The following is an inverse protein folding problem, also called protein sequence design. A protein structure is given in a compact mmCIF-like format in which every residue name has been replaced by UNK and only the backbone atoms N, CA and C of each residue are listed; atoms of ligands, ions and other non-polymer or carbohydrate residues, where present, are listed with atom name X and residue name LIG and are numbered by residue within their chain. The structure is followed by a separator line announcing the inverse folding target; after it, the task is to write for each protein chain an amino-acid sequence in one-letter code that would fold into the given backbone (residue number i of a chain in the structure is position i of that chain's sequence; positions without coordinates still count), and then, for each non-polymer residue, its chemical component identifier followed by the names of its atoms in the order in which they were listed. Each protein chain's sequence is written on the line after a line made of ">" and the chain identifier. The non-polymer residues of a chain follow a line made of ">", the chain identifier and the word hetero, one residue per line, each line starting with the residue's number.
data_IF_844032045942
#
_entry.id   IF_844032045942
#
_cell.length_a   1.000
_cell.length_b   1.000
_cell.length_c   1.000
_cell.angle_alpha   90.00
_cell.angle_beta   90.00
_cell.angle_gamma   90.00
#
_symmetry.space_group_name_H-M   'P 1'
#
loop_
_entity.id
_entity.type
_entity.pdbx_description
1 polymer ?
#
# COMPACT_ATOMS: atom_id res chain seq x y z
N UNK A 1 -12.56 16.97 19.24
CA UNK A 1 -11.45 16.10 19.73
C UNK A 1 -10.33 16.63 18.70
N UNK A 2 -9.15 16.06 19.06
CA UNK A 2 -8.55 16.55 17.51
C UNK A 2 -8.44 15.71 16.08
N UNK A 3 -8.48 15.87 15.30
CA UNK A 3 -8.50 15.64 14.25
C UNK A 3 -7.61 15.39 13.14
N UNK A 4 -7.20 14.65 12.50
CA UNK A 4 -5.39 14.14 11.97
C UNK A 4 -6.26 13.37 9.92
N UNK A 5 -5.29 14.05 9.49
CA UNK A 5 -5.18 13.51 8.01
C UNK A 5 -4.30 12.92 7.69
N UNK A 6 -4.47 11.31 7.02
CA UNK A 6 -3.15 10.51 6.88
C UNK A 6 -3.68 10.87 5.22
N UNK A 7 -1.95 11.19 3.89
CA UNK A 7 -2.13 10.95 2.87
C UNK A 7 -0.93 9.97 2.93
N UNK A 8 -1.45 9.11 1.55
CA UNK A 8 -0.66 7.88 1.04
C UNK A 8 -0.38 7.85 -0.48
N UNK A 9 0.69 7.88 -0.84
CA UNK A 9 0.48 7.82 -2.18
C UNK A 9 1.83 7.03 -2.55
N UNK A 10 1.09 5.94 -3.21
CA UNK A 10 1.37 4.68 -3.44
C UNK A 10 1.98 4.70 -4.75
N UNK A 11 2.33 3.46 -5.18
CA UNK A 11 2.55 3.36 -6.67
C UNK A 11 1.38 3.22 -8.09
N UNK A 12 0.21 2.39 -7.35
CA UNK A 12 -0.79 2.33 -8.26
C UNK A 12 -2.11 3.24 -7.96
N UNK A 13 -1.96 3.94 -6.60
CA UNK A 13 -3.64 5.08 -5.86
C UNK A 13 -2.65 5.43 -5.17
N UNK A 14 -3.01 7.28 -4.81
CA UNK A 14 -3.34 7.88 -3.60
C UNK A 14 -4.69 7.79 -2.64
N UNK A 15 -4.10 7.40 -1.55
CA UNK A 15 -5.31 7.26 -0.62
C UNK A 15 -4.98 8.61 0.37
N UNK A 16 -6.39 9.11 0.91
CA UNK A 16 -6.34 10.00 2.29
C UNK A 16 -7.51 9.52 3.00
N UNK A 17 -7.39 9.88 3.89
CA UNK A 17 -8.02 9.53 5.27
C UNK A 17 -7.68 10.77 6.13
N UNK A 18 -8.95 11.03 6.68
CA UNK A 18 -9.13 12.58 7.84
C UNK A 18 -10.24 11.38 9.40
N UNK A 19 -9.62 11.79 9.88
CA UNK A 19 -10.10 11.13 10.93
C UNK A 19 -10.30 12.08 12.26
N UNK A 20 -11.50 11.92 13.74
CA UNK A 20 -11.32 12.50 14.81
C UNK A 20 -10.80 11.07 15.65
N UNK A 21 -9.61 11.59 16.64
CA UNK A 21 -8.67 10.63 17.38
C UNK A 21 -8.99 10.44 18.95
N UNK A 22 -10.11 9.62 19.29
CA UNK A 22 -10.08 9.55 21.37
C UNK A 22 -8.96 8.59 21.82
N UNK A 23 -8.39 8.56 22.36
CA UNK A 23 -7.31 7.66 22.74
C UNK A 23 -6.63 6.60 21.53
N UNK A 24 -7.49 5.50 21.95
CA UNK A 24 -7.29 4.20 20.53
C UNK A 24 -8.35 4.59 19.11
N UNK A 25 -9.84 5.26 19.59
CA UNK A 25 -10.74 5.11 18.69
C UNK A 25 -10.32 5.87 18.14
N UNK A 26 -10.71 5.40 16.68
CA UNK A 26 -10.63 6.76 15.63
C UNK A 26 -11.81 6.45 14.71
N UNK A 27 -12.44 7.69 14.32
CA UNK A 27 -13.71 7.90 13.68
C UNK A 27 -13.23 8.33 12.47
N UNK A 28 -13.56 7.87 11.57
CA UNK A 28 -13.82 7.92 9.90
C UNK A 28 -14.42 9.54 9.40
N UNK A 29 -13.79 10.83 9.43
CA UNK A 29 -14.66 12.04 8.86
C UNK A 29 -14.66 12.03 7.27
N UNK A 30 -13.52 11.79 6.32
CA UNK A 30 -13.46 11.72 5.30
C UNK A 30 -12.43 10.68 4.68
N UNK A 31 -13.13 10.28 3.62
CA UNK A 31 -11.89 9.16 2.78
C UNK A 31 -12.06 9.49 1.23
N UNK A 32 -10.59 9.67 0.73
CA UNK A 32 -10.64 9.33 -0.93
C UNK A 32 -9.41 8.69 -1.18
N UNK A 33 -9.81 8.10 -2.52
CA UNK A 33 -8.80 7.77 -2.87
C UNK A 33 -8.74 7.23 -5.00
N UNK A 34 -8.12 7.63 -5.10
CA UNK A 34 -7.85 7.91 -6.71
C UNK A 34 -6.64 7.12 -7.02
N UNK A 35 -7.14 6.02 -8.29
CA UNK A 35 -5.94 5.38 -9.01
C UNK A 35 -4.87 6.23 -10.09
N UNK A 36 -3.55 6.61 -9.79
CA UNK A 36 -2.81 7.42 -10.38
C UNK A 36 -1.70 6.54 -10.85
N UNK A 37 -1.75 5.51 -10.94
CA UNK A 37 -0.96 4.57 -12.01
C UNK A 37 0.71 5.09 -11.90
N UNK A 38 0.94 5.90 -10.92
CA UNK A 38 2.75 6.30 -10.65
C UNK A 38 3.80 5.03 -11.16
N UNK A 39 3.58 3.97 -10.72
CA UNK A 39 4.39 3.07 -10.77
C UNK A 39 4.59 2.65 -12.90
N UNK A 40 3.26 2.80 -13.40
CA UNK A 40 3.60 2.41 -14.50
C UNK A 40 4.60 3.14 -15.24
N UNK A 41 4.92 4.47 -15.13
CA UNK A 41 5.80 5.33 -16.08
C UNK A 41 7.06 4.73 -14.98
N UNK A 42 7.47 4.39 -13.83
CA UNK A 42 8.41 4.68 -13.32
C UNK A 42 9.03 3.17 -13.52
N UNK A 43 8.24 2.08 -13.47
CA UNK A 43 8.64 0.93 -13.83
C UNK A 43 9.02 0.27 -14.99
N UNK A 44 8.54 1.18 -15.87
CA UNK A 44 9.09 1.34 -17.41
C UNK A 44 10.01 1.97 -17.63
N UNK A 45 10.34 3.29 -17.39
CA UNK A 45 11.20 4.16 -17.47
C UNK A 45 12.09 5.15 -16.21
N UNK A 46 11.88 4.60 -15.05
CA UNK A 46 12.76 5.03 -14.59
C UNK A 46 12.14 6.79 -13.91
N UNK A 47 11.50 7.15 -14.46
CA UNK A 47 10.71 8.37 -13.86
C UNK A 47 9.71 8.38 -13.69
N UNK A 48 8.85 9.15 -12.99
CA UNK A 48 7.42 9.47 -12.83
C UNK A 48 7.40 10.26 -14.11
N UNK A 49 5.94 10.20 -14.92
CA UNK A 49 6.05 10.93 -16.19
C UNK A 49 5.13 12.31 -15.91
N UNK A 50 5.17 13.30 -16.71
CA UNK A 50 4.83 14.60 -16.53
C UNK A 50 2.91 14.26 -16.28
N UNK A 51 2.67 13.65 -17.02
CA UNK A 51 1.08 13.57 -16.76
C UNK A 51 0.59 13.10 -15.77
N UNK A 52 1.36 12.02 -15.26
CA UNK A 52 0.96 11.22 -14.14
C UNK A 52 1.48 12.24 -12.61
N UNK A 53 2.22 12.91 -12.27
CA UNK A 53 2.41 13.77 -12.11
C UNK A 53 1.73 15.73 -11.93
N UNK A 54 1.48 15.57 -12.65
CA UNK A 54 0.22 16.69 -12.74
C UNK A 54 -1.04 16.10 -12.79
N UNK A 55 -1.75 15.21 -12.94
CA UNK A 55 -2.85 14.30 -12.53
C UNK A 55 -2.83 13.99 -11.44
N UNK A 56 -1.97 13.70 -10.59
CA UNK A 56 -1.44 13.48 -8.60
C UNK A 56 -1.59 14.85 -8.29
N UNK A 57 -0.67 15.88 -8.66
CA UNK A 57 -1.01 16.90 -8.09
C UNK A 57 -2.35 17.88 -7.91
N UNK A 58 -3.29 17.19 -9.34
CA UNK A 58 -4.78 17.70 -9.35
C UNK A 58 -5.25 16.71 -8.16
N UNK A 59 -5.64 16.00 -7.53
CA UNK A 59 -6.11 15.10 -6.77
C UNK A 59 -5.78 15.14 -5.39
N UNK A 60 -3.64 15.61 -5.19
CA UNK A 60 -4.00 16.29 -4.10
C UNK A 60 -4.57 17.36 -3.75
N UNK A 61 -4.72 18.27 -4.67
CA UNK A 61 -5.14 19.80 -4.46
C UNK A 61 -6.76 19.38 -3.93
N UNK A 62 -7.59 18.54 -4.55
CA UNK A 62 -8.51 18.01 -4.19
C UNK A 62 -8.93 17.81 -2.42
N UNK A 63 -8.11 16.55 -2.39
CA UNK A 63 -7.80 16.08 -1.04
C UNK A 63 -7.87 16.95 -0.03
N UNK A 64 -6.99 17.86 -0.41
CA UNK A 64 -6.56 19.06 0.50
C UNK A 64 -7.10 20.04 0.86
N UNK A 65 -8.40 20.15 -0.29
CA UNK A 65 -9.90 21.12 0.01
C UNK A 65 -10.65 19.99 1.22
N UNK A 66 -10.48 18.49 1.05
CA UNK A 66 -11.56 17.72 1.48
C UNK A 66 -10.88 17.97 3.25
N UNK A 67 -9.75 17.53 3.45
CA UNK A 67 -9.58 18.02 5.33
C UNK A 67 -8.95 18.92 5.67
N UNK A 68 -8.97 20.31 4.72
CA UNK A 68 -8.57 21.36 5.15
C UNK A 68 -10.55 22.08 5.73
N UNK A 69 -11.65 21.38 5.29
CA UNK A 69 -12.55 21.71 5.59
C UNK A 69 -12.79 21.46 7.20
N UNK A 70 -12.19 20.21 7.32
CA UNK A 70 -12.59 19.18 8.71
C UNK A 70 -11.72 20.04 10.09
N UNK A 71 -10.94 21.48 9.73
CA UNK A 71 -10.08 21.77 10.77
C UNK A 71 -9.12 21.46 11.05
N UNK A 72 -8.63 19.92 10.70
CA UNK A 72 -7.05 18.89 11.08
C UNK A 72 -6.19 20.02 11.74
N UNK A 73 -5.99 19.36 13.28
CA UNK A 73 -4.81 19.66 13.70
C UNK A 73 -3.13 19.23 13.20
N UNK A 74 -3.33 18.15 12.38
CA UNK A 74 -2.25 18.11 11.88
C UNK A 74 -2.51 16.85 10.50
N UNK A 75 -1.22 16.95 9.68
CA UNK A 75 -1.75 16.04 8.50
C UNK A 75 -0.23 15.26 8.08
N UNK A 76 0.13 13.95 8.08
CA UNK A 76 0.97 13.50 7.16
C UNK A 76 1.02 12.64 6.08
N UNK A 77 2.20 13.19 4.94
CA UNK A 77 1.58 12.39 3.43
C UNK A 77 3.15 11.89 3.62
N UNK A 78 2.97 10.73 3.25
CA UNK A 78 4.04 9.63 2.71
C UNK A 78 4.08 9.18 1.66
N UNK A 79 4.88 8.99 0.60
CA UNK A 79 5.50 8.34 -0.48
C UNK A 79 6.38 7.58 -0.42
N UNK A 80 5.85 5.91 -1.33
CA UNK A 80 6.65 4.75 -1.41
C UNK A 80 7.16 4.46 -2.51
N UNK A 81 7.45 3.11 -2.82
CA UNK A 81 7.96 2.13 -3.70
C UNK A 81 8.23 3.09 -4.77
N UNK A 82 6.70 3.83 -5.03
CA UNK A 82 6.68 3.77 -7.00
C UNK A 82 8.07 5.25 -6.93
N UNK A 83 8.17 6.40 -6.13
CA UNK A 83 8.82 7.43 -5.56
C UNK A 83 10.27 6.77 -5.31
N UNK A 84 10.55 6.07 -4.44
CA UNK A 84 11.46 5.86 -4.15
C UNK A 84 12.31 4.89 -5.38
N UNK A 85 11.97 4.76 -6.50
CA UNK A 85 12.41 4.44 -7.28
C UNK A 85 12.90 5.38 -8.36
N UNK A 86 11.87 5.99 -8.60
CA UNK A 86 12.15 7.72 -9.03
C UNK A 86 12.97 8.27 -9.23
N UNK A 87 13.82 8.51 -10.76
CA UNK A 87 15.17 9.46 -10.86
C UNK A 87 14.69 11.06 -10.73
N UNK A 88 13.44 11.05 -10.32
CA UNK A 88 12.92 12.63 -10.10
C UNK A 88 11.79 13.06 -9.07
N UNK A 89 12.72 12.17 -7.87
CA UNK A 89 12.18 12.37 -6.92
C UNK A 89 11.88 14.13 -5.67
N UNK A 90 12.86 14.94 -6.34
CA UNK A 90 12.90 16.06 -5.57
C UNK A 90 11.96 16.83 -6.07
N UNK A 91 11.57 16.68 -7.82
CA UNK A 91 10.65 17.51 -8.27
C UNK A 91 9.11 16.89 -8.12
N UNK A 92 8.97 15.42 -7.62
CA UNK A 92 7.93 15.34 -7.31
C UNK A 92 7.41 15.45 -5.97
N UNK A 93 7.99 15.57 -4.81
CA UNK A 93 8.37 16.16 -3.26
C UNK A 93 7.61 17.42 -3.37
N UNK A 94 8.56 18.01 -4.86
CA UNK A 94 7.92 20.11 -4.63
C UNK A 94 6.46 20.38 -4.98
N UNK A 95 6.68 18.97 -6.11
CA UNK A 95 5.04 19.78 -6.30
C UNK A 95 4.20 18.79 -5.87
N UNK A 96 4.03 17.87 -5.07
CA UNK A 96 3.18 17.41 -4.37
C UNK A 96 3.06 17.86 -3.57
N UNK A 97 3.78 18.11 -2.19
CA UNK A 97 4.16 18.82 -1.17
C UNK A 97 3.45 20.37 -1.63
N UNK A 98 3.63 21.18 -2.90
CA UNK A 98 2.77 22.40 -3.05
C UNK A 98 1.56 22.09 -2.63
N UNK A 99 1.06 21.21 -3.88
CA UNK A 99 -0.18 20.70 -3.96
C UNK A 99 -1.28 20.75 -2.60
N UNK A 100 -0.54 19.61 -1.85
CA UNK A 100 -1.08 19.23 -0.72
C UNK A 100 -1.10 20.36 0.30
N UNK A 101 -0.14 21.48 0.30
CA UNK A 101 0.12 22.17 1.20
C UNK A 101 0.11 21.73 2.59
N UNK A 102 0.73 21.01 2.42
CA UNK A 102 1.63 20.05 3.80
C UNK A 102 2.86 19.64 2.67
N UNK A 103 4.20 19.03 3.77
CA UNK A 103 5.46 17.56 3.10
C UNK A 103 4.70 16.51 3.03
N UNK A 104 5.68 16.25 1.92
CA UNK A 104 5.39 15.05 1.64
C UNK A 104 6.94 14.20 1.98
N UNK A 105 6.55 13.48 2.55
CA UNK A 105 8.22 12.67 2.66
C UNK A 105 7.95 11.09 2.32
N UNK A 106 9.18 10.66 1.62
CA UNK A 106 9.63 9.47 1.01
C UNK A 106 9.64 8.71 2.33
N UNK A 107 9.20 7.61 2.90
CA UNK A 107 9.54 6.71 4.02
C UNK A 107 10.08 5.68 3.34
N UNK A 108 11.28 5.67 4.50
CA UNK A 108 11.86 3.63 4.22
C UNK A 108 10.71 2.86 4.28
N UNK A 109 11.46 1.71 3.87
CA UNK A 109 10.86 0.63 3.65
C UNK A 109 10.43 0.17 5.58
N UNK A 110 11.35 0.34 6.09
CA UNK A 110 11.22 -0.41 7.90
C UNK A 110 10.27 0.93 7.96
N UNK A 111 10.06 1.80 7.83
CA UNK A 111 8.78 2.81 8.33
C UNK A 111 7.45 2.40 7.26
N UNK A 112 7.74 2.27 6.07
CA UNK A 112 6.09 1.65 5.85
C UNK A 112 5.65 0.43 6.56
N UNK A 113 6.34 -0.83 6.64
CA UNK A 113 6.34 -1.94 7.09
C UNK A 113 5.90 -1.87 8.80
N UNK A 114 6.83 -0.70 9.79
CA UNK A 114 6.10 -0.24 11.06
C UNK A 114 4.56 0.30 10.91
N UNK A 115 4.15 0.97 9.97
CA UNK A 115 2.95 1.66 9.93
C UNK A 115 2.22 0.76 9.27
N UNK A 116 2.47 0.06 8.27
CA UNK A 116 1.27 -1.42 8.09
C UNK A 116 1.01 -1.91 9.18
N UNK A 117 2.40 -2.04 9.83
CA UNK A 117 1.59 -3.84 11.66
C UNK A 117 0.88 -2.54 12.50
N UNK A 118 1.37 -1.90 12.30
CA UNK A 118 0.29 -0.36 13.69
C UNK A 118 -0.64 -0.60 13.13
N UNK A 119 -1.34 -0.10 11.64
CA UNK A 119 -2.82 -0.35 11.36
C UNK A 119 -3.01 -1.92 11.40
N UNK A 120 -2.79 -2.83 11.43
CA UNK A 120 -3.16 -4.34 11.08
C UNK A 120 -3.79 -4.19 12.98
N UNK A 121 -2.22 -4.34 13.87
CA UNK A 121 -2.78 -4.30 15.27
C UNK A 121 -3.74 -3.28 15.84
N UNK A 122 -3.87 -2.14 15.25
CA UNK A 122 -4.97 -1.34 15.27
C UNK A 122 -6.76 -1.63 15.13
N UNK A 123 -6.66 -2.28 14.07
CA UNK A 123 -8.24 -3.11 13.19
C UNK A 123 -7.83 -4.45 14.33
N UNK A 124 -6.79 -5.22 14.28
CA UNK A 124 -7.33 -6.76 14.35
C UNK A 124 -6.31 -7.18 15.38
N UNK A 125 -6.35 -6.34 16.77
CA UNK A 125 -5.23 -6.68 17.61
C UNK A 125 -5.15 -7.94 18.23
N UNK A 126 -3.75 -9.22 18.01
CA UNK A 126 -3.68 -10.17 18.56
C UNK A 126 -2.32 -9.94 19.42
N UNK A 127 -2.44 -9.80 20.89
CA UNK A 127 -1.26 -10.12 21.66
C UNK A 127 -0.88 -11.12 22.30
N UNK A 128 -1.04 -11.93 21.91
CA UNK A 128 -0.55 -13.58 21.97
C UNK A 128 -0.37 -14.58 20.88
N UNK A 129 -0.43 -13.76 19.60
CA UNK A 129 -0.24 -14.64 17.98
C UNK A 129 0.75 -14.14 17.71
N UNK A 130 1.73 -15.41 16.73
CA UNK A 130 2.72 -15.21 16.44
C UNK A 130 1.70 -14.69 14.81
N UNK A 131 1.76 -13.93 14.03
CA UNK A 131 0.89 -13.38 12.67
C UNK A 131 2.20 -13.12 11.70
N UNK A 132 1.91 -13.16 10.52
CA UNK A 132 2.34 -12.86 9.29
C UNK A 132 1.64 -11.97 8.43
N UNK A 133 2.38 -10.92 8.02
CA UNK A 133 1.49 -10.01 7.93
C UNK A 133 2.05 -9.59 6.29
N UNK A 134 1.08 -9.66 5.15
CA UNK A 134 1.74 -9.02 4.08
C UNK A 134 0.59 -8.36 3.33
N UNK A 135 1.30 -7.08 3.07
CA UNK A 135 0.64 -6.26 2.29
C UNK A 135 1.18 -5.92 0.25
N UNK A 136 0.46 -6.19 -0.44
CA UNK A 136 0.76 -6.35 -1.86
C UNK A 136 0.33 -4.85 -2.59
N UNK A 137 1.12 -4.30 -2.55
CA UNK A 137 1.03 -2.69 -3.10
C UNK A 137 1.02 -2.78 -4.49
N UNK A 138 1.20 -1.71 -4.57
CA UNK A 138 1.74 -1.37 -6.84
C UNK A 138 3.09 -1.63 -6.66
N UNK A 139 3.99 -0.99 -6.29
CA UNK A 139 5.89 -1.38 -6.39
C UNK A 139 6.22 -2.21 -5.29
N UNK A 140 5.53 -2.75 -4.32
CA UNK A 140 6.07 -3.46 -3.63
C UNK A 140 5.23 -4.33 -2.76
N UNK A 141 5.92 -5.37 -2.31
CA UNK A 141 4.81 -6.42 -0.83
C UNK A 141 5.76 -6.29 0.18
N UNK A 142 4.82 -5.70 1.69
CA UNK A 142 5.87 -5.74 3.06
C UNK A 142 5.50 -7.37 3.13
N UNK A 143 6.35 -7.93 3.98
CA UNK A 143 6.00 -9.12 4.75
C UNK A 143 6.62 -8.85 6.27
N UNK A 144 5.77 -8.95 6.99
CA UNK A 144 6.17 -9.13 8.29
C UNK A 144 6.18 -9.60 9.40
N UNK A 145 6.52 -9.99 9.97
CA UNK A 145 6.13 -11.20 11.82
C UNK A 145 6.31 -10.31 12.71
N UNK A 146 5.04 -10.42 12.71
CA UNK A 146 4.43 -10.08 14.15
C UNK A 146 4.28 -10.78 15.43
N UNK A 147 5.07 -10.83 16.51
CA UNK A 147 4.67 -11.62 17.92
C UNK A 147 4.20 -10.98 18.91
N UNK A 148 3.10 -11.28 19.80
CA UNK A 148 2.59 -10.68 20.95
C UNK A 148 2.03 -9.32 20.90
N UNK A 149 1.74 -8.53 19.40
CA UNK A 149 2.04 -7.20 18.65
C UNK A 149 2.71 -6.72 18.71
N UNK A 150 4.36 -7.01 18.50
CA UNK A 150 5.20 -6.32 18.76
C UNK A 150 5.76 -6.85 16.77
N UNK A 151 6.39 -5.79 16.37
CA UNK A 151 7.13 -6.18 14.85
C UNK A 151 8.52 -6.84 15.07
N UNK A 152 8.43 -8.00 14.58
CA UNK A 152 9.81 -8.55 14.94
C UNK A 152 10.98 -8.78 13.64
N UNK A 153 10.32 -8.93 12.76
CA UNK A 153 11.07 -8.65 11.54
C UNK A 153 10.07 -8.22 10.22
N UNK A 154 10.46 -7.82 9.37
CA UNK A 154 9.79 -7.30 8.41
C UNK A 154 10.97 -7.02 7.12
N UNK A 155 10.38 -7.30 6.02
CA UNK A 155 11.14 -7.21 4.88
C UNK A 155 9.80 -6.48 3.75
N UNK A 156 10.39 -6.00 2.68
CA UNK A 156 9.86 -5.50 1.66
C UNK A 156 10.77 -6.15 -0.16
N UNK A 157 9.78 -6.12 -0.29
CA UNK A 157 10.50 -7.23 -2.16
C UNK A 157 10.08 -6.32 -2.70
N UNK A 158 10.31 -6.04 -4.30
CA UNK A 158 9.35 -5.57 -5.42
C UNK A 158 8.87 -6.35 -6.15
N UNK A 159 7.63 -6.68 -5.09
CA UNK A 159 6.03 -7.99 -5.38
C UNK A 159 5.26 -7.49 -5.58
N UNK A 160 5.30 -6.49 -5.72
CA UNK A 160 4.07 -5.14 -6.49
C UNK A 160 3.35 -5.62 -7.58
N UNK A 161 2.09 -5.53 -7.97
CA UNK A 161 0.88 -5.93 -8.51
C UNK A 161 1.13 -4.69 -10.11
N UNK A 162 1.36 -3.71 -9.71
CA UNK A 162 1.81 -2.84 -11.02
C UNK A 162 3.33 -3.35 -11.19
N UNK A 163 4.54 -3.20 -10.50
CA UNK A 163 5.34 -3.51 -10.74
C UNK A 163 5.33 -4.94 -11.67
N UNK A 164 5.22 -5.81 -11.15
CA UNK A 164 5.33 -7.45 -11.64
C UNK A 164 4.23 -7.24 -13.13
N UNK A 165 3.54 -6.76 -13.13
CA UNK A 165 2.61 -6.71 -14.76
C UNK A 165 3.88 -5.73 -15.26
N UNK A 166 4.09 -4.52 -14.98
CA UNK A 166 4.90 -3.82 -16.08
C UNK A 166 6.14 -4.79 -16.46
N UNK A 167 6.65 -5.76 -15.41
CA UNK A 167 8.34 -6.05 -16.29
C UNK A 167 7.85 -7.51 -16.58
N UNK A 168 7.31 -8.17 -16.31
CA UNK A 168 6.79 -9.17 -16.98
C UNK A 168 5.74 -9.96 -17.65
N UNK A 169 4.69 -9.02 -17.63
CA UNK A 169 2.88 -9.11 -18.36
C UNK A 169 3.39 -8.41 -19.50
N UNK A 170 3.41 -8.42 -20.89
CA UNK A 170 3.53 -7.87 -21.62
C UNK A 170 2.42 -8.01 -23.44
N UNK A 171 1.70 -8.83 -22.78
CA UNK A 171 0.98 -9.43 -23.75
C UNK A 171 -0.69 -9.52 -23.04
N UNK A 172 -1.63 -8.57 -23.55
CA UNK A 172 -2.81 -9.27 -22.95
C UNK A 172 -3.33 -10.85 -23.09
N UNK A 173 -3.84 -11.40 -22.14
CA UNK A 173 -3.57 -12.92 -21.94
C UNK A 173 -2.04 -13.08 -21.98
N UNK A 174 -1.34 -13.56 -20.82
CA UNK A 174 -0.24 -14.00 -20.37
C UNK A 174 0.42 -15.12 -21.09
N UNK A 175 1.62 -15.62 -21.33
CA UNK A 175 2.23 -16.40 -22.48
C UNK A 175 2.44 -17.04 -20.91
N UNK A 176 2.80 -18.32 -21.58
CA UNK A 176 3.52 -19.64 -20.22
C UNK A 176 4.61 -19.27 -20.26
N UNK A 177 5.66 -18.20 -21.09
CA UNK A 177 7.15 -18.15 -20.90
C UNK A 177 7.33 -17.28 -19.70
N UNK A 178 5.94 -15.68 -19.88
CA UNK A 178 5.84 -14.69 -19.21
C UNK A 178 5.75 -15.14 -17.77
N UNK A 179 4.57 -16.06 -17.66
CA UNK A 179 4.50 -16.71 -16.49
C UNK A 179 5.42 -17.62 -15.63
N UNK A 180 6.48 -18.29 -16.52
CA UNK A 180 7.52 -19.02 -16.24
C UNK A 180 8.20 -17.87 -15.59
N UNK A 181 8.94 -16.80 -15.92
CA UNK A 181 9.61 -15.63 -15.57
C UNK A 181 9.50 -15.06 -14.38
N UNK A 182 8.02 -14.52 -14.28
CA UNK A 182 7.29 -14.22 -13.28
C UNK A 182 7.51 -15.04 -11.81
N UNK A 183 6.98 -16.37 -11.97
CA UNK A 183 7.28 -17.25 -11.11
C UNK A 183 8.60 -17.43 -10.67
N UNK A 184 9.73 -17.66 -11.53
CA UNK A 184 11.04 -17.58 -11.19
C UNK A 184 11.38 -16.58 -10.39
N UNK A 185 10.70 -15.40 -10.62
CA UNK A 185 11.02 -13.88 -9.72
C UNK A 185 10.71 -13.89 -8.44
N UNK A 186 9.58 -14.20 -8.31
CA UNK A 186 8.96 -14.31 -7.51
C UNK A 186 9.43 -15.23 -6.05
N UNK A 187 9.79 -16.86 -6.73
CA UNK A 187 10.54 -17.55 -6.30
C UNK A 187 11.92 -17.38 -5.97
N UNK A 188 12.54 -16.40 -6.27
CA UNK A 188 13.85 -15.72 -6.36
C UNK A 188 13.73 -14.78 -5.19
N UNK A 189 12.76 -13.96 -5.37
CA UNK A 189 12.77 -12.64 -4.05
C UNK A 189 12.42 -13.40 -2.80
N UNK A 190 11.35 -13.85 -2.81
CA UNK A 190 10.96 -15.10 -1.21
C UNK A 190 12.19 -15.95 -0.69
N UNK A 191 12.95 -16.72 -1.67
CA UNK A 191 14.29 -17.52 -0.83
C UNK A 191 15.04 -17.29 0.34
N UNK A 192 15.17 -16.09 0.22
CA UNK A 192 15.69 -15.59 1.70
C UNK A 192 15.01 -15.36 2.32
N UNK A 193 13.39 -15.13 2.84
CA UNK A 193 12.33 -14.60 3.81
C UNK A 193 12.29 -16.82 4.16
N UNK A 194 11.99 -17.02 3.04
CA UNK A 194 11.71 -18.71 3.12
C UNK A 194 12.95 -19.51 4.12
N UNK A 195 14.31 -19.55 3.90
CA UNK A 195 15.27 -19.26 4.06
C UNK A 195 15.14 -19.39 6.01
N UNK A 196 14.90 -17.90 6.57
CA UNK A 196 14.56 -17.75 7.35
C UNK A 196 13.45 -17.55 8.43
N UNK A 197 12.16 -17.71 7.67
CA UNK A 197 10.97 -17.99 8.17
C UNK A 197 9.94 -19.66 7.77
N UNK A 198 10.93 -19.75 7.29
CA UNK A 198 10.03 -21.11 6.23
C UNK A 198 9.63 -22.31 7.26
N UNK A 199 10.74 -22.66 8.02
CA UNK A 199 9.97 -23.65 9.21
C UNK A 199 9.49 -22.97 10.60
N UNK A 200 9.09 -21.91 10.52
CA UNK A 200 7.83 -20.88 11.89
C UNK A 200 6.79 -21.78 11.47
N UNK A 201 6.07 -21.40 12.68
CA UNK A 201 4.51 -21.96 12.76
C UNK A 201 4.23 -20.36 13.23
N UNK A 202 3.34 -19.61 12.02
CA UNK A 202 2.28 -18.63 12.39
C UNK A 202 1.46 -19.33 12.56
N UNK A 203 0.36 -18.58 13.71
CA UNK A 203 -1.05 -19.00 14.21
C UNK A 203 -1.73 -17.98 13.47
N UNK A 204 -1.37 -17.15 12.60
CA UNK A 204 -2.22 -16.97 11.59
C UNK A 204 -1.08 -15.90 10.45
N UNK A 205 -2.09 -15.53 9.38
CA UNK A 205 -2.05 -14.76 8.68
C UNK A 205 -2.79 -13.85 8.21
N UNK A 206 -2.49 -12.35 7.85
CA UNK A 206 -3.04 -11.53 7.23
C UNK A 206 -2.55 -10.72 6.20
N UNK A 207 -3.65 -10.90 5.42
CA UNK A 207 -3.15 -10.07 4.11
C UNK A 207 -3.69 -8.69 3.34
N UNK A 208 -3.21 -7.27 3.22
CA UNK A 208 -4.09 -6.37 3.44
C UNK A 208 -3.78 -5.91 1.74
N UNK A 209 -3.93 -4.55 1.04
CA UNK A 209 -3.94 -3.76 0.48
C UNK A 209 -4.97 -4.08 -0.48
N UNK A 210 -5.44 -3.81 -1.81
CA UNK A 210 -6.16 -3.59 -3.08
C UNK A 210 -6.00 -5.29 -3.68
N UNK A 211 -4.88 -5.62 -3.54
CA UNK A 211 -4.65 -7.21 -4.17
C UNK A 211 -5.68 -7.89 -3.39
N UNK A 212 -5.51 -7.99 -1.49
CA UNK A 212 -5.94 -8.79 -1.34
C UNK A 212 -7.48 -8.50 -1.11
N UNK A 213 -8.19 -7.26 -1.15
CA UNK A 213 -9.46 -6.75 -1.16
C UNK A 213 -10.15 -7.34 -2.74
N UNK A 214 -9.57 -7.30 -3.46
CA UNK A 214 -9.52 -7.94 -5.23
C UNK A 214 -9.77 -9.53 -5.06
N UNK A 215 -9.20 -10.67 -3.93
CA UNK A 215 -8.94 -12.01 -4.22
C UNK A 215 -10.38 -12.37 -3.07
N UNK A 216 -10.72 -11.93 -2.08
CA UNK A 216 -11.69 -11.56 -1.10
C UNK A 216 -13.05 -11.29 -2.38
N UNK A 217 -12.66 -10.29 -3.26
CA UNK A 217 -14.14 -10.43 -4.04
C UNK A 217 -14.19 -11.21 -5.06
N UNK A 218 -13.21 -11.60 -5.94
CA UNK A 218 -13.56 -12.71 -6.60
C UNK A 218 -13.81 -14.12 -5.96
N UNK A 219 -13.64 -14.61 -4.77
CA UNK A 219 -13.76 -15.49 -4.15
C UNK A 219 -14.99 -15.59 -3.64
N UNK A 220 -15.83 -14.62 -3.38
CA UNK A 220 -17.35 -14.33 -2.72
C UNK A 220 -18.04 -13.45 -3.46
N UNK A 221 -17.68 -13.44 -4.96
CA UNK A 221 -18.26 -12.68 -5.89
C UNK A 221 -18.96 -11.90 -5.58
N UNK A 222 -17.94 -10.69 -5.18
CA UNK A 222 -18.53 -9.19 -4.30
C UNK A 222 -17.81 -8.51 -5.80
N UNK A 223 -18.82 -7.89 -6.54
CA UNK A 223 -18.58 -6.32 -7.42
C UNK A 223 -17.99 -5.74 -6.76
N UNK A 224 -17.06 -5.24 -8.27
CA UNK A 224 -15.93 -4.14 -7.84
C UNK A 224 -16.48 -2.97 -7.42
N UNK A 225 -17.92 -3.07 -7.69
CA UNK A 225 -18.66 -1.76 -7.22
C UNK A 225 -18.87 -1.88 -5.96
N UNK A 226 -18.63 -2.66 -5.03
CA UNK A 226 -19.01 -3.13 -3.62
C UNK A 226 -17.82 -3.38 -3.29
N UNK A 227 -16.48 -2.81 -2.82
CA UNK A 227 -15.25 -3.73 -2.61
C UNK A 227 -15.63 -3.55 -0.96
N UNK A 228 -15.90 -2.31 -0.24
CA UNK A 228 -15.92 -1.67 0.87
C UNK A 228 -16.67 -3.12 1.30
N UNK A 229 -17.45 -3.70 0.94
CA UNK A 229 -17.84 -5.23 1.65
C UNK A 229 -16.90 -6.42 1.63
N UNK A 230 -15.93 -6.42 1.27
CA UNK A 230 -15.03 -7.11 1.21
C UNK A 230 -13.62 -7.31 2.63
N UNK A 231 -14.03 -5.77 3.08
CA UNK A 231 -13.41 -5.53 4.28
C UNK A 231 -14.18 -5.95 5.36
N UNK A 232 -15.32 -6.49 5.57
CA UNK A 232 -15.85 -7.14 6.56
C UNK A 232 -16.35 -8.99 6.27
N UNK A 233 -15.69 -9.59 5.57
CA UNK A 233 -15.99 -10.81 5.20
C UNK A 233 -14.38 -11.55 5.00
N UNK A 234 -14.05 -12.73 5.52
CA UNK A 234 -13.16 -13.09 5.13
C UNK A 234 -13.13 -13.92 3.90
N UNK A 235 -12.00 -13.79 3.42
CA UNK A 235 -11.92 -14.85 1.79
C UNK A 235 -12.58 -17.01 2.35
N UNK A 236 -13.69 -17.00 2.03
CA UNK A 236 -13.81 -18.75 2.28
C UNK A 236 -13.54 -19.19 1.60
N UNK A 237 -12.37 -20.60 1.98
CA UNK A 237 -12.13 -21.31 0.55
C UNK A 237 -13.61 -21.88 0.48
N UNK A 238 -13.74 -22.39 -1.03
CA UNK A 238 -14.19 -23.21 -1.73
C UNK A 238 -14.44 -24.47 -0.82
#
# INVERSE_FOLDING_TARGET
>A
MPRYAAVDIGSNSVRMMAAEVSGRRTQILAEDRQVTRLGESVFRTGRISEEALTFLCANLAKMAGVYGRLSVVGVRAVATSAVRDASNQDEFLQRTSAALGTNVEIISVAEEARLIHLGVEARWPRPKERTLIIDVGGGSAEIIVSQNGQLIDAVSKPLGAVRLTEVFLKTDLPTDDELRRLHAYIEEKMAPFHRTHGQEKFQRAVVTSATAGAIVSAANGISRAKRDEADRVCARAP
#
